data_IF_306694257026
#
_entry.id   IF_306694257026
#
_cell.length_a   1.000
_cell.length_b   1.000
_cell.length_c   1.000
_cell.angle_alpha   90.00
_cell.angle_beta   90.00
_cell.angle_gamma   90.00
#
_symmetry.space_group_name_H-M   'P 1'
#
loop_
_entity.id
_entity.type
_entity.pdbx_description
1 polymer ?
#
# COMPACT_ATOMS: atom_id res chain seq x y z
N UNK A 1 16.17 -2.16 10.18
CA UNK A 1 15.38 -2.22 9.01
C UNK A 1 15.99 -2.53 7.89
N UNK A 2 15.62 -3.65 7.25
CA UNK A 2 16.55 -3.88 6.06
C UNK A 2 15.89 -2.40 4.89
N UNK A 3 17.72 -2.53 3.92
CA UNK A 3 17.24 -0.98 2.85
C UNK A 3 16.44 -1.71 2.31
N UNK A 4 16.55 -3.22 1.89
CA UNK A 4 15.42 -3.76 0.49
C UNK A 4 14.06 -3.25 0.89
N UNK A 5 13.52 -3.61 2.28
CA UNK A 5 11.56 -2.82 2.51
C UNK A 5 11.44 -1.64 1.98
N UNK A 6 12.47 -0.61 2.48
CA UNK A 6 12.23 0.85 2.33
C UNK A 6 12.68 0.83 1.07
N UNK A 7 13.36 0.21 -0.05
CA UNK A 7 12.79 0.35 -1.36
C UNK A 7 11.96 0.07 -2.01
N UNK A 8 11.35 -1.07 -1.60
CA UNK A 8 10.32 -2.10 -2.09
C UNK A 8 9.02 -1.02 -1.74
N UNK A 9 8.79 -0.24 -0.43
CA UNK A 9 7.77 0.47 0.11
C UNK A 9 8.08 1.76 -1.03
N UNK A 10 8.79 2.10 -1.24
CA UNK A 10 8.76 3.41 -2.22
C UNK A 10 8.43 2.94 -3.72
N UNK A 11 9.16 2.25 -3.87
CA UNK A 11 8.43 1.74 -5.41
C UNK A 11 7.10 1.48 -5.81
N UNK A 12 6.57 0.82 -4.52
CA UNK A 12 5.21 0.48 -4.38
C UNK A 12 4.45 1.49 -4.07
N UNK A 13 5.02 2.44 -2.99
CA UNK A 13 3.87 3.50 -3.06
C UNK A 13 4.34 4.88 -4.06
N UNK A 14 4.96 5.20 -5.17
CA UNK A 14 5.11 5.82 -6.31
C UNK A 14 3.84 4.89 -7.56
N UNK A 15 3.65 3.51 -7.29
CA UNK A 15 2.49 2.94 -8.30
C UNK A 15 1.43 3.21 -7.85
N UNK A 16 1.21 3.37 -6.59
CA UNK A 16 0.40 3.82 -5.88
C UNK A 16 -0.40 5.34 -6.16
N UNK A 17 0.73 6.26 -5.64
CA UNK A 17 0.45 7.47 -6.21
C UNK A 17 -0.03 7.87 -7.69
N UNK A 18 0.89 7.04 -8.26
CA UNK A 18 0.81 7.42 -9.82
C UNK A 18 -1.02 6.40 -10.09
N UNK A 19 -1.40 5.56 -9.91
CA UNK A 19 -3.09 5.07 -9.85
C UNK A 19 -3.54 5.96 -9.42
N UNK A 20 -3.77 6.48 -8.40
CA UNK A 20 -4.63 7.56 -7.41
C UNK A 20 -5.03 8.88 -8.62
N UNK A 21 -3.02 9.42 -9.29
CA UNK A 21 -3.81 10.85 -9.70
C UNK A 21 -4.35 10.08 -11.46
N UNK A 22 -4.20 9.06 -11.91
CA UNK A 22 -4.92 8.54 -12.75
C UNK A 22 -6.38 7.86 -12.68
N UNK A 23 -6.91 7.52 -11.50
CA UNK A 23 -7.73 7.38 -11.31
C UNK A 23 -9.05 8.55 -10.50
N UNK A 24 -8.07 9.43 -10.24
CA UNK A 24 -8.85 10.44 -9.45
C UNK A 24 -10.27 10.67 -8.01
N UNK A 25 -10.00 9.30 -8.00
CA UNK A 25 -10.68 8.64 -7.01
C UNK A 25 -10.62 7.39 -6.23
N UNK A 26 -11.00 6.29 -5.26
CA UNK A 26 -11.30 5.02 -4.84
C UNK A 26 -12.17 4.46 -5.83
N UNK A 27 -11.73 3.50 -7.01
CA UNK A 27 -12.64 2.94 -7.69
C UNK A 27 -11.83 1.33 -7.20
N UNK A 28 -12.80 0.45 -8.07
CA UNK A 28 -12.39 -0.71 -7.42
C UNK A 28 -11.05 -1.51 -8.89
N UNK A 29 -11.04 -0.65 -9.73
CA UNK A 29 -9.85 -0.67 -10.63
C UNK A 29 -8.17 -0.32 -9.58
N UNK A 30 -8.62 0.87 -9.28
CA UNK A 30 -7.80 1.22 -7.95
C UNK A 30 -7.32 -0.26 -7.12
N UNK A 31 -8.27 -0.52 -6.60
CA UNK A 31 -8.34 -1.43 -5.24
C UNK A 31 -7.38 -2.61 -5.80
N UNK A 32 -7.83 -2.96 -6.90
CA UNK A 32 -7.04 -4.21 -7.52
C UNK A 32 -5.53 -3.79 -7.97
N UNK A 33 -5.41 -2.55 -8.57
CA UNK A 33 -3.57 -2.11 -8.29
C UNK A 33 -3.34 -2.10 -7.27
N UNK A 34 -3.91 -1.68 -6.06
CA UNK A 34 -3.00 -1.41 -4.86
C UNK A 34 -2.44 -2.83 -3.93
N UNK A 35 -4.00 -3.53 -4.35
CA UNK A 35 -3.81 -5.12 -3.68
C UNK A 35 -2.55 -6.18 -4.23
N UNK A 36 -2.87 -5.43 -5.86
CA UNK A 36 -1.57 -6.31 -6.36
C UNK A 36 -0.27 -5.61 -6.11
N UNK A 37 0.27 -4.80 -6.04
CA UNK A 37 1.06 -4.23 -5.67
C UNK A 37 1.44 -4.09 -4.45
N UNK A 38 0.99 -4.28 -3.62
CA UNK A 38 1.07 -4.64 -1.96
C UNK A 38 1.46 -5.97 -1.96
N UNK A 39 1.01 -7.50 -2.56
CA UNK A 39 1.28 -8.67 -2.34
C UNK A 39 2.77 -8.65 -3.12
N UNK A 40 2.98 -8.14 -4.38
CA UNK A 40 4.27 -8.35 -4.80
C UNK A 40 4.95 -7.51 -3.52
N UNK A 41 4.64 -6.44 -3.08
CA UNK A 41 6.20 -5.83 -1.80
C UNK A 41 6.61 -6.71 -0.84
N UNK A 42 5.64 -7.63 -0.06
CA UNK A 42 5.02 -8.75 0.39
C UNK A 42 5.61 -9.89 0.07
N UNK A 43 5.83 -10.45 -1.18
CA UNK A 43 5.73 -11.99 -1.66
C UNK A 43 6.93 -12.72 -0.96
N UNK A 44 7.98 -12.12 -0.44
CA UNK A 44 9.19 -13.02 -0.22
C UNK A 44 9.21 -12.00 1.50
N UNK A 45 8.45 -11.71 2.03
CA UNK A 45 9.01 -10.59 3.40
C UNK A 45 8.47 -11.70 4.34
N UNK A 46 9.18 -11.74 5.74
CA UNK A 46 8.75 -11.84 6.89
C UNK A 46 7.43 -11.69 7.52
N UNK A 47 6.25 -12.29 7.98
CA UNK A 47 4.93 -11.72 8.42
C UNK A 47 5.34 -10.45 9.28
N UNK A 48 6.09 -10.28 10.12
CA UNK A 48 6.62 -8.59 10.71
C UNK A 48 6.74 -7.50 9.66
N UNK A 49 7.77 -8.24 8.52
CA UNK A 49 8.15 -6.81 7.65
C UNK A 49 6.59 -6.60 6.65
N UNK A 50 5.68 -7.56 6.25
CA UNK A 50 4.72 -7.20 5.61
C UNK A 50 3.41 -6.49 6.11
N UNK A 51 3.46 -6.86 7.69
CA UNK A 51 2.87 -5.98 8.44
C UNK A 51 3.51 -4.32 8.36
N UNK A 52 4.41 -3.94 8.53
CA UNK A 52 4.85 -2.81 8.35
C UNK A 52 4.84 -2.20 7.12
N UNK A 53 5.18 -3.15 5.87
CA UNK A 53 4.73 -2.95 4.55
C UNK A 53 3.88 -2.47 4.70
N UNK A 54 2.39 -3.02 5.05
CA UNK A 54 0.59 -2.85 4.97
C UNK A 54 0.31 -1.39 5.41
N UNK A 55 1.36 -1.16 6.43
CA UNK A 55 1.33 0.36 7.55
C UNK A 55 1.24 1.61 6.68
N UNK A 56 2.83 1.23 6.33
CA UNK A 56 3.48 2.48 5.23
C UNK A 56 2.56 2.76 4.24
N UNK A 57 2.28 1.53 2.89
CA UNK A 57 1.30 1.81 2.45
C UNK A 57 -0.08 2.52 2.84
N UNK A 58 -0.36 2.22 4.23
CA UNK A 58 -1.60 2.51 4.53
C UNK A 58 -1.63 4.16 4.58
N UNK A 59 -0.34 4.65 5.22
CA UNK A 59 0.29 5.65 5.23
C UNK A 59 -0.02 6.78 4.00
N UNK A 60 -0.09 6.17 2.63
CA UNK A 60 0.08 7.42 1.54
C UNK A 60 -1.01 7.03 1.30
N UNK A 61 -1.62 5.95 1.31
CA UNK A 61 -3.17 6.12 1.13
C UNK A 61 -4.09 7.28 1.57
N UNK A 62 -3.80 7.37 3.22
CA UNK A 62 -4.31 8.40 3.99
C UNK A 62 -3.69 10.15 3.85
N UNK A 63 -2.58 9.91 3.30
CA UNK A 63 -2.04 11.38 2.77
C UNK A 63 -2.63 11.49 1.32
N UNK A 64 -2.80 10.70 0.30
CA UNK A 64 -3.41 10.55 -0.88
C UNK A 64 -5.03 11.61 -0.54
N UNK A 65 -5.32 11.10 0.55
CA UNK A 65 -7.14 11.31 0.65
C UNK A 65 -7.75 10.32 0.65
N UNK A 66 -7.01 9.06 0.17
CA UNK A 66 -7.72 7.73 0.11
C UNK A 66 -8.17 7.15 0.89
N UNK A 67 -7.75 6.89 2.09
CA UNK A 67 -9.02 6.64 3.17
C UNK A 67 -8.45 7.60 4.35
N UNK A 68 -9.44 7.36 5.09
CA UNK A 68 -9.31 8.10 6.61
C UNK A 68 -8.68 7.36 7.63
N UNK A 69 -8.21 8.24 9.11
CA UNK A 69 -7.09 7.52 9.59
C UNK A 69 -8.14 6.29 10.38
N UNK A 70 -9.18 6.06 10.10
CA UNK A 70 -9.95 4.45 11.13
C UNK A 70 -9.97 3.70 9.99
N UNK A 71 -9.65 3.61 9.25
CA UNK A 71 -9.74 2.63 7.85
C UNK A 71 -8.24 2.17 7.79
N UNK A 72 -7.29 2.92 8.48
CA UNK A 72 -5.84 2.47 8.43
C UNK A 72 -5.75 1.11 9.05
N UNK A 73 -6.15 0.45 10.18
CA UNK A 73 -6.46 -0.95 10.73
C UNK A 73 -6.72 -1.74 9.49
N UNK A 74 -7.89 -1.23 8.67
CA UNK A 74 -8.54 -2.27 7.74
C UNK A 74 -7.64 -2.18 6.97
N UNK A 75 -6.29 -1.65 6.08
CA UNK A 75 -5.67 -1.87 5.14
C UNK A 75 -4.99 -2.94 5.23
N UNK A 76 -4.30 -3.40 6.29
CA UNK A 76 -3.67 -4.89 6.34
C UNK A 76 -4.57 -5.99 6.00
N UNK A 77 -6.14 -5.83 6.31
CA UNK A 77 -6.84 -6.97 5.85
C UNK A 77 -7.19 -6.74 4.57
N UNK A 78 -7.16 -5.67 4.31
CA UNK A 78 -7.39 -5.22 2.56
C UNK A 78 -6.57 -5.97 1.66
N UNK A 79 -5.05 -5.78 2.19
CA UNK A 79 -3.74 -6.27 1.02
C UNK A 79 -3.66 -7.54 1.34
N UNK A 80 -3.88 -8.48 2.38
CA UNK A 80 -4.25 -9.62 2.36
C UNK A 80 -5.20 -10.61 1.65
#
# INVERSE_FOLDING_TARGET
>A
MSQLIQTRVAEVSGRISAAWQAEAAWTPRFNQVLAAAAREACRDLHAIDAEEVSHRLGLVLLDLGAITRAQLPRVGAFLG
#
